data_IF_989431173502
#
_entry.id   IF_989431173502
#
_cell.length_a   1.000
_cell.length_b   1.000
_cell.length_c   1.000
_cell.angle_alpha   90.00
_cell.angle_beta   90.00
_cell.angle_gamma   90.00
#
_symmetry.space_group_name_H-M   'P 1'
#
loop_
_entity.id
_entity.type
_entity.pdbx_description
1 polymer ?
#
# COMPACT_ATOMS: atom_id res chain seq x y z
N UNK A 1 -41.29 8.73 16.49
CA UNK A 1 -39.63 9.81 16.39
C UNK A 1 -38.32 8.70 16.30
N UNK A 2 -38.11 8.24 17.26
CA UNK A 2 -36.85 7.35 17.36
C UNK A 2 -36.80 6.63 16.27
N UNK A 3 -38.15 5.80 15.94
CA UNK A 3 -37.92 4.58 14.56
C UNK A 3 -37.24 5.50 13.28
N UNK A 4 -37.87 6.68 12.96
CA UNK A 4 -37.62 7.80 12.00
C UNK A 4 -35.75 7.96 12.04
N UNK A 5 -35.41 8.26 13.13
CA UNK A 5 -33.86 8.82 13.41
C UNK A 5 -33.22 7.31 13.38
N UNK A 6 -33.96 6.03 13.72
CA UNK A 6 -32.76 5.30 13.24
C UNK A 6 -32.83 4.89 11.87
N UNK A 7 -33.73 4.65 11.32
CA UNK A 7 -33.50 4.73 9.67
C UNK A 7 -32.84 5.83 8.71
N UNK A 8 -32.81 6.85 9.60
CA UNK A 8 -31.73 7.86 8.77
C UNK A 8 -30.45 7.19 9.18
N UNK A 9 -29.95 6.73 9.78
CA UNK A 9 -28.44 6.62 10.20
C UNK A 9 -28.20 5.33 8.77
N UNK A 10 -29.16 4.52 8.08
CA UNK A 10 -29.11 4.18 7.11
C UNK A 10 -28.43 5.22 6.12
N UNK A 11 -28.78 5.97 5.56
CA UNK A 11 -28.17 6.98 4.56
C UNK A 11 -27.03 7.84 4.51
N UNK A 12 -26.64 8.14 5.92
CA UNK A 12 -25.73 8.55 6.92
C UNK A 12 -24.61 7.94 6.75
N UNK A 13 -24.61 6.68 7.48
CA UNK A 13 -23.73 5.23 6.96
C UNK A 13 -23.41 5.42 5.94
N UNK A 14 -24.44 5.37 4.92
CA UNK A 14 -24.14 5.12 3.26
C UNK A 14 -22.79 6.50 2.58
N UNK A 15 -23.26 7.49 3.03
CA UNK A 15 -22.69 8.80 2.65
C UNK A 15 -21.03 8.58 3.38
N UNK A 16 -21.28 8.19 5.04
CA UNK A 16 -19.84 7.88 5.59
C UNK A 16 -18.91 6.72 5.06
N UNK A 17 -19.22 5.82 4.26
CA UNK A 17 -19.04 4.41 3.54
C UNK A 17 -18.25 4.89 2.42
N UNK A 18 -18.87 6.03 1.31
CA UNK A 18 -18.45 6.51 0.66
C UNK A 18 -16.99 7.15 0.96
N UNK A 19 -17.14 8.41 1.63
CA UNK A 19 -16.11 8.77 2.41
C UNK A 19 -14.78 8.03 2.75
N UNK A 20 -15.26 7.15 3.39
CA UNK A 20 -14.10 6.13 4.08
C UNK A 20 -13.35 5.21 3.05
N UNK A 21 -14.03 5.04 1.98
CA UNK A 21 -13.62 4.58 0.48
C UNK A 21 -12.71 5.48 -0.08
N UNK A 22 -12.96 6.56 0.06
CA UNK A 22 -11.93 7.91 -0.27
C UNK A 22 -10.68 7.86 0.22
N UNK A 23 -10.83 7.88 1.46
CA UNK A 23 -9.75 7.97 2.07
C UNK A 23 -8.72 6.50 2.06
N UNK A 24 -9.11 5.73 2.07
CA UNK A 24 -8.38 4.62 2.00
C UNK A 24 -7.77 4.21 0.90
N UNK A 25 -8.49 5.02 -0.38
CA UNK A 25 -8.09 5.10 -1.91
C UNK A 25 -7.05 5.86 -1.90
N UNK A 26 -7.11 7.10 -0.99
CA UNK A 26 -6.01 7.91 -0.98
C UNK A 26 -5.05 7.40 -0.43
N UNK A 27 -4.43 6.54 0.77
CA UNK A 27 -3.70 5.80 1.55
C UNK A 27 -2.83 5.03 0.13
N UNK A 28 -3.31 4.74 -0.89
CA UNK A 28 -2.88 3.92 -1.67
C UNK A 28 -2.27 4.64 -2.71
N UNK A 29 -2.54 5.83 -2.86
CA UNK A 29 -2.24 6.88 -3.81
C UNK A 29 -0.78 7.48 -3.88
N UNK A 30 -0.47 8.07 -4.27
CA UNK A 30 0.95 8.82 -4.32
C UNK A 30 1.46 8.76 -5.28
N UNK A 31 2.36 10.02 -6.41
CA UNK A 31 2.83 10.48 -7.33
C UNK A 31 3.95 9.14 -7.73
N UNK A 32 3.92 8.32 -9.27
CA UNK A 32 4.98 7.32 -9.07
C UNK A 32 6.54 8.55 -9.82
N UNK A 33 7.29 8.54 -9.01
CA UNK A 33 8.45 8.79 -9.36
C UNK A 33 9.59 8.58 -10.30
N UNK A 34 9.68 6.89 -10.45
CA UNK A 34 10.42 6.21 -11.07
C UNK A 34 9.23 4.75 -10.94
N UNK A 35 9.54 3.92 -12.19
CA UNK A 35 9.11 2.91 -12.21
C UNK A 35 10.56 2.46 -13.61
N UNK A 36 11.13 1.77 -12.83
CA UNK A 36 12.39 0.47 -13.19
C UNK A 36 12.26 -1.22 -13.37
N UNK A 37 12.08 -1.26 -15.00
CA UNK A 37 12.33 -2.61 -15.38
C UNK A 37 13.21 -3.15 -14.23
N UNK A 38 12.69 -4.38 -13.45
CA UNK A 38 13.65 -5.02 -12.97
C UNK A 38 14.98 -5.61 -13.60
N UNK A 39 15.23 -5.40 -14.94
CA UNK A 39 16.30 -6.07 -16.02
C UNK A 39 17.46 -4.63 -15.83
N UNK A 40 16.57 -3.63 -15.52
CA UNK A 40 17.83 -2.36 -15.88
C UNK A 40 17.72 -1.86 -14.17
N UNK A 41 19.16 -2.57 -13.67
CA UNK A 41 19.64 -2.43 -11.83
C UNK A 41 19.53 -1.23 -11.47
N UNK A 42 19.68 -0.21 -12.40
CA UNK A 42 19.86 1.59 -11.93
C UNK A 42 19.19 2.23 -12.57
N UNK A 43 18.37 3.10 -12.11
CA UNK A 43 17.56 4.25 -12.15
C UNK A 43 17.41 5.40 -11.65
N UNK A 44 17.74 6.55 -12.07
CA UNK A 44 18.01 7.78 -11.69
C UNK A 44 16.39 8.37 -11.38
N UNK A 45 15.97 9.34 -10.18
CA UNK A 45 14.73 9.92 -9.82
C UNK A 45 15.03 11.39 -9.29
N UNK A 46 13.96 12.49 -9.52
CA UNK A 46 13.92 13.40 -9.09
C UNK A 46 13.26 13.86 -7.35
N UNK A 47 13.26 14.33 -6.35
CA UNK A 47 12.93 14.28 -5.34
C UNK A 47 12.29 15.95 -5.44
N UNK A 48 10.77 16.57 -5.35
CA UNK A 48 10.69 17.73 -5.56
C UNK A 48 10.31 18.41 -3.97
N UNK A 49 9.81 17.41 -2.86
CA UNK A 49 9.18 17.81 -1.79
C UNK A 49 9.63 16.89 -0.75
N UNK A 50 10.21 17.60 0.49
CA UNK A 50 10.48 16.99 1.44
C UNK A 50 9.62 16.00 2.06
N UNK A 51 9.69 14.52 2.39
CA UNK A 51 8.71 13.95 2.64
C UNK A 51 9.18 12.36 2.81
N UNK A 52 8.45 11.02 2.97
CA UNK A 52 7.99 9.65 3.20
C UNK A 52 8.11 9.14 1.80
N UNK A 53 8.47 8.25 1.49
CA UNK A 53 8.54 7.76 -0.46
C UNK A 53 9.17 6.12 0.13
N UNK A 54 8.37 5.39 -0.78
CA UNK A 54 8.32 4.03 -0.47
C UNK A 54 8.58 3.09 -1.84
N UNK A 55 9.57 1.87 -2.00
CA UNK A 55 9.97 1.32 -3.31
C UNK A 55 8.94 0.03 -3.45
N UNK A 56 8.43 0.16 -4.49
CA UNK A 56 7.53 -0.88 -4.64
C UNK A 56 7.55 -1.97 -5.56
N UNK A 57 7.49 -3.41 -4.95
CA UNK A 57 7.34 -4.22 -6.59
C UNK A 57 6.11 -4.44 -7.44
N UNK A 58 5.88 -3.81 -8.42
CA UNK A 58 5.17 -4.23 -9.37
C UNK A 58 5.67 -5.86 -10.32
N UNK A 59 4.43 -6.40 -10.47
CA UNK A 59 4.66 -7.45 -11.43
C UNK A 59 3.12 -8.19 -11.53
N UNK A 60 2.51 -9.01 -11.97
CA UNK A 60 2.00 -9.66 -12.53
C UNK A 60 0.85 -10.38 -11.63
N UNK A 61 -0.38 -10.02 -11.43
CA UNK A 61 -1.71 -10.88 -10.53
C UNK A 61 -1.21 -11.88 -10.35
N UNK A 62 -1.38 -12.89 -8.87
CA UNK A 62 -1.45 -13.93 -8.88
C UNK A 62 0.61 -14.94 -9.02
N UNK A 63 1.21 -14.03 -9.41
CA UNK A 63 2.53 -14.89 -9.20
C UNK A 63 3.05 -14.24 -8.56
N UNK A 64 4.44 -14.49 -8.14
CA UNK A 64 5.22 -14.74 -6.58
C UNK A 64 6.40 -13.64 -7.02
N UNK A 65 5.97 -12.53 -6.12
CA UNK A 65 7.38 -11.30 -6.79
C UNK A 65 8.79 -12.03 -6.34
N UNK A 66 9.77 -11.46 -7.35
CA UNK A 66 11.16 -11.99 -7.08
C UNK A 66 12.20 -11.14 -6.21
N UNK A 67 11.21 -10.96 -4.78
CA UNK A 67 11.64 -10.04 -3.88
C UNK A 67 12.82 -10.53 -3.13
N UNK A 68 13.51 -12.18 -3.10
CA UNK A 68 14.42 -12.91 -3.01
C UNK A 68 15.43 -12.39 -3.62
N UNK A 69 15.65 -12.39 -4.66
CA UNK A 69 16.27 -11.99 -5.67
C UNK A 69 17.44 -10.32 -5.71
N UNK A 70 16.90 -9.13 -4.95
CA UNK A 70 17.50 -8.18 -4.97
C UNK A 70 17.26 -7.75 -3.58
N UNK A 71 18.31 -6.17 -3.67
CA UNK A 71 18.34 -5.70 -2.77
C UNK A 71 18.74 -4.24 -3.31
N UNK A 72 17.47 -3.54 -2.76
CA UNK A 72 17.56 -1.58 -3.29
C UNK A 72 18.51 -1.25 -2.59
N UNK A 73 19.16 -0.08 -3.07
CA UNK A 73 20.12 0.71 -2.49
C UNK A 73 19.97 2.28 -3.04
N UNK A 74 19.72 2.90 -2.46
CA UNK A 74 19.24 4.50 -2.67
C UNK A 74 20.49 5.60 -2.54
N UNK A 75 21.29 6.55 -3.08
CA UNK A 75 21.99 6.94 -2.72
C UNK A 75 21.61 8.44 -3.18
N UNK A 76 22.22 9.67 -3.19
CA UNK A 76 21.82 11.05 -3.45
C UNK A 76 22.74 11.34 -4.13
N UNK A 77 22.75 11.57 -5.27
CA UNK A 77 23.46 12.04 -5.99
C UNK A 77 24.32 13.13 -5.97
N UNK A 78 24.29 13.94 -4.99
CA UNK A 78 24.62 15.15 -4.75
C UNK A 78 25.68 15.03 -3.77
N UNK A 79 25.48 14.16 -2.83
CA UNK A 79 26.08 14.48 -1.38
C UNK A 79 27.12 13.08 -1.78
N UNK A 80 26.49 11.94 -2.50
CA UNK A 80 27.29 10.13 -2.46
C UNK A 80 26.27 9.33 -1.44
N UNK A 81 25.32 10.72 -0.61
CA UNK A 81 25.20 9.55 0.60
C UNK A 81 24.13 8.70 0.67
N UNK A 82 24.21 7.61 1.06
CA UNK A 82 23.31 6.54 0.92
C UNK A 82 22.03 6.55 2.07
N UNK A 83 20.81 6.09 1.58
CA UNK A 83 20.00 6.68 2.57
C UNK A 83 19.27 5.15 3.26
N UNK A 84 19.05 5.10 4.45
CA UNK A 84 18.62 4.31 5.48
C UNK A 84 17.01 3.80 4.99
N UNK A 85 16.75 2.69 4.53
CA UNK A 85 15.91 1.72 4.16
C UNK A 85 15.36 1.46 5.45
N UNK A 86 14.03 1.25 5.86
CA UNK A 86 13.11 0.78 6.37
C UNK A 86 12.01 0.03 5.70
N UNK A 87 12.23 -1.33 6.33
CA UNK A 87 11.39 -2.29 5.85
C UNK A 87 9.85 -1.79 6.23
N UNK A 88 9.25 -2.52 5.24
CA UNK A 88 7.64 -2.53 5.09
C UNK A 88 6.97 -3.45 6.04
N UNK A 89 6.74 -3.16 7.61
CA UNK A 89 6.12 -4.16 8.41
C UNK A 89 4.85 -4.84 7.74
N UNK A 90 3.74 -3.54 7.36
CA UNK A 90 2.64 -4.15 7.20
C UNK A 90 2.27 -4.86 5.13
N UNK A 91 4.09 -4.39 4.72
CA UNK A 91 3.58 -4.52 3.19
C UNK A 91 2.43 -4.47 2.34
N UNK A 92 1.45 -3.37 2.63
CA UNK A 92 0.20 -3.03 2.40
C UNK A 92 0.64 -3.22 0.54
N UNK A 93 -0.27 -4.16 0.11
CA UNK A 93 -0.58 -4.53 -1.35
C UNK A 93 -1.82 -3.92 -2.09
N UNK A 94 -1.62 -3.68 -2.99
CA UNK A 94 -2.64 -3.47 -3.92
C UNK A 94 -2.56 -4.21 -5.46
N UNK A 95 -3.98 -4.55 -5.97
CA UNK A 95 -4.21 -4.91 -7.10
C UNK A 95 -5.71 -3.99 -8.08
N UNK A 96 -5.02 -4.39 -9.35
CA UNK A 96 -6.30 -3.98 -10.65
C UNK A 96 -6.48 -4.76 -11.23
N UNK A 97 -6.53 -6.22 -10.82
CA UNK A 97 -7.01 -7.34 -11.52
C UNK A 97 -5.84 -7.61 -12.53
N UNK A 98 -5.18 -7.08 -13.23
CA UNK A 98 -3.49 -7.77 -14.19
C UNK A 98 -2.27 -7.54 -13.17
N UNK A 99 -2.59 -6.14 -12.53
CA UNK A 99 -0.98 -6.12 -12.18
C UNK A 99 -1.05 -6.05 -10.45
N UNK A 100 -0.33 -6.69 -9.89
CA UNK A 100 -0.11 -6.50 -8.45
C UNK A 100 0.89 -5.54 -7.64
N UNK A 101 1.26 -4.93 -7.16
CA UNK A 101 2.18 -4.10 -6.30
C UNK A 101 1.78 -4.43 -4.83
N UNK A 102 3.46 -4.49 -4.24
CA UNK A 102 3.66 -4.68 -2.77
C UNK A 102 5.05 -3.13 -2.16
N UNK A 103 4.60 -3.29 -1.47
CA UNK A 103 5.42 -2.44 -0.67
C UNK A 103 6.13 -2.67 0.12
N UNK A 104 7.87 -2.79 -0.40
CA UNK A 104 8.59 -3.37 0.37
C UNK A 104 9.55 -2.74 1.38
N UNK A 105 10.05 -1.25 1.14
CA UNK A 105 10.91 -0.10 1.93
C UNK A 105 9.77 0.78 2.12
N UNK A 106 10.30 1.50 3.27
CA UNK A 106 10.45 3.29 3.55
C UNK A 106 11.47 3.82 3.82
N UNK A 107 11.43 5.17 3.18
CA UNK A 107 12.26 5.97 3.62
C UNK A 107 12.12 7.33 3.14
N UNK A 108 12.77 8.57 4.37
CA UNK A 108 12.72 9.64 4.05
C UNK A 108 13.97 10.17 3.51
N UNK A 109 13.80 11.28 2.64
CA UNK A 109 14.28 11.80 1.77
C UNK A 109 14.02 13.37 1.36
N UNK A 110 15.13 14.48 1.41
CA UNK A 110 14.83 15.85 1.01
C UNK A 110 14.72 15.93 -0.75
N UNK A 111 14.33 17.11 -0.77
CA UNK A 111 14.45 17.68 -2.34
C UNK A 111 15.84 17.40 -2.82
N UNK A 112 15.67 16.71 -4.19
CA UNK A 112 17.39 16.39 -4.55
C UNK A 112 17.73 14.96 -5.55
N UNK A 113 18.23 15.03 -6.35
CA UNK A 113 18.19 13.71 -7.47
C UNK A 113 19.03 12.49 -6.64
N UNK A 114 18.54 11.76 -6.91
CA UNK A 114 18.45 9.84 -6.22
C UNK A 114 19.26 9.04 -7.16
N UNK A 115 19.74 8.24 -6.99
CA UNK A 115 19.98 6.88 -7.88
C UNK A 115 19.10 5.84 -6.90
N UNK A 116 18.29 5.04 -7.81
CA UNK A 116 18.12 3.77 -7.16
C UNK A 116 19.32 2.18 -7.92
N UNK A 117 19.64 1.73 -7.24
CA UNK A 117 20.36 0.31 -7.53
C UNK A 117 19.58 -0.49 -7.00
N UNK A 118 19.74 -1.87 -7.99
CA UNK A 118 19.06 -3.24 -7.40
C UNK A 118 20.53 -3.82 -7.51
N UNK A 119 21.11 -4.40 -6.36
CA UNK A 119 21.93 -5.20 -5.83
C UNK A 119 21.55 -6.70 -5.92
N UNK A 120 22.48 -7.88 -5.59
CA UNK A 120 22.29 -8.60 -6.08
C UNK A 120 22.00 -9.11 -4.32
N UNK A 121 20.73 -9.85 -4.11
CA UNK A 121 20.96 -10.19 -2.74
C UNK A 121 19.15 -10.62 -2.36
N UNK A 122 18.75 -10.29 -1.00
CA UNK A 122 17.29 -10.56 -1.02
C UNK A 122 16.93 -9.41 0.08
N UNK A 123 15.61 -8.63 -0.28
CA UNK A 123 14.87 -8.14 0.03
C UNK A 123 13.80 -8.47 1.58
N UNK A 124 13.86 -9.60 1.33
CA UNK A 124 12.96 -10.27 2.73
C UNK A 124 14.03 -10.72 3.99
N UNK A 125 13.23 -10.70 4.91
CA UNK A 125 13.79 -11.82 6.42
C UNK A 125 14.55 -12.97 5.80
N UNK A 126 15.17 -13.62 7.11
CA UNK A 126 15.34 -15.14 6.89
C UNK A 126 14.24 -15.58 7.47
N UNK A 127 13.26 -15.54 8.24
CA UNK A 127 12.17 -16.29 8.52
C UNK A 127 11.10 -16.40 7.09
N UNK A 128 11.14 -14.74 6.64
CA UNK A 128 10.23 -15.11 5.44
C UNK A 128 10.84 -15.78 4.05
N UNK A 129 12.19 -15.74 3.90
CA UNK A 129 12.71 -17.02 3.13
C UNK A 129 12.62 -18.08 3.57
N UNK A 130 12.76 -18.79 4.53
CA UNK A 130 12.19 -20.18 4.95
C UNK A 130 10.54 -20.24 4.61
N UNK A 131 9.64 -19.72 4.66
CA UNK A 131 8.31 -19.68 4.49
C UNK A 131 8.13 -19.64 3.38
N UNK A 132 8.90 -18.89 2.37
CA UNK A 132 8.94 -18.54 0.95
C UNK A 132 9.37 -19.99 -0.13
N UNK A 133 10.51 -20.58 0.68
CA UNK A 133 10.83 -22.43 0.17
C UNK A 133 9.69 -23.53 0.44
N UNK A 134 8.65 -23.04 1.60
CA UNK A 134 7.47 -24.02 1.66
C UNK A 134 6.44 -24.13 0.38
N UNK A 135 6.72 -22.97 -0.79
CA UNK A 135 6.04 -22.57 -1.57
C UNK A 135 6.42 -22.59 -2.87
N UNK A 136 6.68 -24.09 -3.18
CA UNK A 136 7.52 -24.03 -5.34
C UNK A 136 7.01 -23.80 -6.20
N UNK A 137 7.49 -22.06 -6.26
CA UNK A 137 6.52 -21.39 -7.40
C UNK A 137 7.49 -21.71 -8.96
N UNK A 138 7.05 -22.28 -9.86
CA UNK A 138 6.94 -22.19 -11.18
C UNK A 138 8.14 -20.66 -11.74
N UNK A 139 9.46 -20.90 -12.38
CA UNK A 139 9.89 -20.18 -12.94
C UNK A 139 9.38 -18.65 -13.12
N UNK A 140 9.51 -17.51 -12.95
CA UNK A 140 9.21 -16.46 -12.86
C UNK A 140 9.63 -15.60 -14.03
N UNK A 141 8.74 -14.88 -15.27
CA UNK A 141 9.49 -14.02 -16.11
C UNK A 141 9.88 -12.89 -15.38
N UNK A 142 11.49 -12.64 -14.81
CA UNK A 142 11.77 -11.27 -14.26
C UNK A 142 11.31 -10.17 -15.18
N UNK A 143 11.18 -10.05 -16.84
CA UNK A 143 11.18 -9.33 -17.54
C UNK A 143 9.38 -8.59 -17.22
N UNK A 144 8.63 -9.34 -16.36
CA UNK A 144 7.30 -8.58 -16.51
C UNK A 144 7.53 -7.65 -15.05
N UNK A 145 8.61 -7.96 -14.57
CA UNK A 145 8.57 -6.96 -13.10
C UNK A 145 9.66 -5.73 -12.85
N UNK A 146 8.88 -4.46 -12.02
CA UNK A 146 9.55 -3.40 -12.11
C UNK A 146 9.50 -3.32 -10.48
N UNK A 147 10.15 -1.65 -10.14
CA UNK A 147 10.55 -1.55 -9.14
C UNK A 147 10.13 -0.34 -9.05
N UNK A 148 9.09 0.45 -8.20
CA UNK A 148 8.53 1.87 -8.36
C UNK A 148 9.01 2.44 -7.18
N UNK A 149 9.27 3.68 -7.34
CA UNK A 149 9.57 4.90 -6.23
C UNK A 149 8.44 5.87 -6.40
N UNK A 150 7.47 5.66 -5.46
CA UNK A 150 6.19 6.33 -4.72
C UNK A 150 6.54 7.43 -3.85
N UNK A 151 5.77 8.13 -3.54
CA UNK A 151 5.08 9.21 -2.29
C UNK A 151 4.76 8.16 -1.56
N UNK A 152 4.91 7.97 -0.54
CA UNK A 152 4.48 7.83 0.82
C UNK A 152 3.15 8.35 1.27
N UNK A 153 1.98 7.27 1.50
CA UNK A 153 1.22 8.09 2.31
C UNK A 153 0.97 8.26 3.54
N UNK A 154 0.52 8.47 4.45
CA UNK A 154 0.64 8.57 6.11
C UNK A 154 -0.77 7.55 6.35
N UNK A 155 0.11 6.43 7.16
CA UNK A 155 -0.55 5.31 7.45
C UNK A 155 -2.06 5.21 8.16
N UNK A 156 -2.24 6.24 9.20
CA UNK A 156 -3.09 7.11 9.78
C UNK A 156 -4.57 6.86 8.46
N UNK A 157 -4.20 7.30 7.31
CA UNK A 157 -5.56 7.68 6.66
C UNK A 157 -5.92 6.33 6.40
N UNK A 158 -5.21 5.17 6.01
CA UNK A 158 -5.58 3.75 6.14
C UNK A 158 -6.45 3.66 7.61
N UNK A 159 -5.97 3.22 8.37
CA UNK A 159 -6.63 2.85 9.71
C UNK A 159 -8.07 3.95 10.21
N UNK A 160 -7.81 4.81 9.73
CA UNK A 160 -9.24 5.89 10.04
C UNK A 160 -10.25 5.91 8.84
N UNK A 161 -9.96 5.27 7.62
CA UNK A 161 -10.68 4.54 6.53
C UNK A 161 -11.40 3.55 7.20
N UNK A 162 -10.41 2.24 7.67
CA UNK A 162 -10.72 0.74 7.98
C UNK A 162 -11.74 1.28 9.30
N UNK A 163 -11.26 2.09 10.35
CA UNK A 163 -12.28 2.16 11.95
C UNK A 163 -13.76 2.87 10.65
N UNK A 164 -13.37 4.14 9.80
CA UNK A 164 -15.33 4.75 9.36
C UNK A 164 -15.70 3.19 8.60
N UNK A 165 -15.07 2.67 8.05
CA UNK A 165 -16.10 1.50 7.19
C UNK A 165 -16.69 0.55 8.05
N UNK A 166 -15.83 0.22 9.54
CA UNK A 166 -16.84 -0.57 10.45
C UNK A 166 -17.88 0.25 11.30
N UNK A 167 -17.70 1.65 11.47
CA UNK A 167 -18.50 2.19 12.30
C UNK A 167 -19.88 2.65 11.17
N UNK A 168 -19.72 2.58 10.06
CA UNK A 168 -20.78 2.67 8.82
C UNK A 168 -21.47 1.56 8.73
N UNK A 169 -21.22 0.15 8.78
CA UNK A 169 -21.19 -1.13 9.15
C UNK A 169 -22.47 -1.20 9.89
N UNK A 170 -22.03 -0.63 11.67
CA UNK A 170 -23.01 -0.94 12.19
C UNK A 170 -23.76 0.39 12.23
N UNK A 171 -23.51 1.54 11.55
CA UNK A 171 -24.66 2.53 11.52
C UNK A 171 -25.91 1.75 10.77
N UNK A 172 -25.25 1.53 9.81
CA UNK A 172 -26.72 1.24 8.49
C UNK A 172 -27.71 -0.50 9.04
N UNK A 173 -26.26 -1.57 10.03
CA UNK A 173 -27.01 -2.99 10.34
C UNK A 173 -27.94 -2.22 11.12
N UNK A 174 -27.25 -1.39 12.51
CA UNK A 174 -28.59 -1.44 13.57
C UNK A 174 -29.36 -0.06 13.42
N UNK A 175 -29.06 0.98 12.29
CA UNK A 175 -30.60 1.51 11.81
C UNK A 175 -31.64 0.86 11.08
N UNK A 176 -31.22 -0.20 10.44
CA UNK A 176 -32.04 -1.35 9.90
C UNK A 176 -32.72 -2.26 10.61
N UNK A 177 -32.02 -2.79 11.72
CA UNK A 177 -32.54 -3.89 12.55
C UNK A 177 -33.32 -3.21 13.78
N UNK A 178 -32.85 -2.00 14.33
CA UNK A 178 -33.43 -1.06 15.02
C UNK A 178 -34.70 -0.83 14.69
N UNK A 179 -34.74 -0.10 13.52
CA UNK A 179 -35.95 0.58 12.86
C UNK A 179 -36.76 -0.40 12.37
N UNK A 180 -36.86 -1.58 12.31
CA UNK A 180 -37.57 -2.85 11.77
C UNK A 180 -37.69 -3.22 13.80
N UNK A 181 -37.51 -3.93 14.24
CA UNK A 181 -37.49 -4.09 15.61
C UNK A 181 -38.12 -3.14 16.99
N UNK A 182 -37.65 -1.90 17.16
CA UNK A 182 -38.21 -0.67 17.48
C UNK A 182 -39.85 -0.98 17.87
N UNK A 183 -40.74 -1.40 17.22
CA UNK A 183 -42.17 -1.53 17.74
C UNK A 183 -42.72 -2.86 18.57
N UNK A 184 -41.30 -3.57 18.57
CA UNK A 184 -41.53 -5.05 19.11
C UNK A 184 -40.91 -4.88 20.83
N UNK A 185 -40.40 -3.75 21.03
CA UNK A 185 -39.68 -3.36 22.26
C UNK A 185 -40.32 -1.66 23.30
N UNK A 186 -41.15 -1.50 22.60
CA UNK A 186 -42.39 -0.25 23.48
C UNK A 186 -43.60 -0.86 23.72
#
# INVERSE_FOLDING_TARGET
MIRILLFLLIPLGALLLVFSIRLIRKSFGGETLLELPFLRKTGNFRIEKPGTYAIWQKGQYLRKLPVDQFKPEITRLDTGQKISLTPSLFRPNANDGITFRMELFRFQAAPGLYSLTLTEGSSISAPERWLSRLFPVKKVDISQYFVLIRESQPFHWLIMGILLIVLCGFMMIGGLVGGILYPQFG
#
